data_IF_364679005324
#
_entry.id   IF_364679005324
#
_cell.length_a   1.000
_cell.length_b   1.000
_cell.length_c   1.000
_cell.angle_alpha   90.00
_cell.angle_beta   90.00
_cell.angle_gamma   90.00
#
_symmetry.space_group_name_H-M   'P 1'
#
loop_
_entity.id
_entity.type
_entity.pdbx_description
1 polymer ?
#
# COMPACT_ATOMS: atom_id res chain seq x y z
N UNK A 1 3.86 16.91 -12.01
CA UNK A 1 4.75 16.80 -11.39
C UNK A 1 4.64 15.82 -9.76
N UNK A 2 5.54 15.36 -9.11
CA UNK A 2 5.31 14.21 -8.09
C UNK A 2 6.02 15.26 -7.28
N UNK A 3 5.01 15.03 -5.74
CA UNK A 3 5.42 16.02 -4.63
C UNK A 3 5.25 14.64 -3.45
N UNK A 4 6.61 14.20 -3.04
CA UNK A 4 6.42 13.34 -1.66
C UNK A 4 7.25 14.39 -0.82
N UNK A 5 6.37 13.45 0.73
CA UNK A 5 6.46 14.62 1.95
C UNK A 5 7.03 13.54 2.79
N UNK A 6 7.68 12.72 3.18
CA UNK A 6 8.23 11.74 4.35
C UNK A 6 9.04 12.48 5.64
N UNK A 7 8.21 12.71 6.49
CA UNK A 7 8.50 12.92 7.58
C UNK A 7 7.44 13.11 8.52
N UNK A 8 8.34 13.33 9.84
CA UNK A 8 6.92 13.46 11.57
C UNK A 8 5.84 15.12 10.66
N UNK A 9 5.01 14.13 10.70
CA UNK A 9 3.98 15.52 9.99
C UNK A 9 2.85 15.60 11.63
N UNK A 10 3.31 17.02 11.86
CA UNK A 10 2.47 17.00 13.03
C UNK A 10 0.67 16.77 12.38
N UNK A 11 0.22 15.70 12.41
CA UNK A 11 -1.17 15.52 12.26
C UNK A 11 -2.21 14.55 13.23
N UNK A 12 -3.38 14.56 12.59
CA UNK A 12 -4.20 13.25 13.46
C UNK A 12 -4.19 11.68 12.57
N UNK A 13 -3.98 10.82 12.95
CA UNK A 13 -4.38 9.04 12.53
C UNK A 13 -5.06 9.29 10.88
N UNK A 14 -3.82 9.00 9.93
CA UNK A 14 -4.36 8.55 8.42
C UNK A 14 -3.80 7.49 8.25
N UNK A 15 -4.93 6.59 8.02
CA UNK A 15 -4.46 5.55 7.30
C UNK A 15 -5.24 5.18 5.62
N UNK A 16 -4.17 5.02 4.49
CA UNK A 16 -4.81 4.92 3.69
C UNK A 16 -3.63 5.08 2.45
N UNK A 17 -4.05 5.55 1.38
CA UNK A 17 -3.33 5.51 0.44
C UNK A 17 -3.99 6.68 -0.27
N UNK A 18 -3.15 7.39 -0.93
CA UNK A 18 -3.90 8.58 -2.23
C UNK A 18 -2.89 8.45 -3.25
N UNK A 19 -3.39 8.49 -4.59
CA UNK A 19 -3.02 7.86 -5.71
C UNK A 19 -3.08 9.28 -6.90
N UNK A 20 -2.21 9.62 -7.27
CA UNK A 20 -2.82 11.25 -8.12
C UNK A 20 -2.18 10.73 -9.49
N UNK A 21 -3.03 10.49 -10.54
CA UNK A 21 -2.62 10.08 -11.64
C UNK A 21 -3.03 11.70 -12.69
N UNK A 22 -2.75 11.68 -13.91
CA UNK A 22 -3.24 12.75 -15.14
C UNK A 22 -4.24 12.60 -15.08
N UNK A 23 -5.33 11.32 -15.44
CA UNK A 23 -6.36 11.30 -15.70
C UNK A 23 -7.45 11.61 -14.78
N UNK A 24 -6.71 11.60 -12.84
CA UNK A 24 -8.23 11.73 -12.49
C UNK A 24 -7.05 11.36 -10.26
N UNK A 25 -7.86 10.81 -9.36
CA UNK A 25 -7.46 10.56 -8.32
C UNK A 25 -7.71 9.02 -7.70
N UNK A 26 -7.17 8.48 -7.06
CA UNK A 26 -7.83 8.00 -6.20
C UNK A 26 -7.24 7.59 -4.48
N UNK A 27 -8.55 7.60 -3.24
CA UNK A 27 -7.79 7.53 -2.24
C UNK A 27 -8.47 6.61 -1.49
N UNK A 28 -8.01 5.52 -1.20
CA UNK A 28 -8.31 4.84 -0.28
C UNK A 28 -7.96 4.75 1.22
N UNK A 29 -9.09 4.62 1.91
CA UNK A 29 -9.25 4.57 3.31
C UNK A 29 -8.72 3.17 3.71
N UNK A 30 -7.91 2.83 3.98
CA UNK A 30 -7.70 1.08 4.68
C UNK A 30 -7.30 1.05 5.51
N UNK A 31 -8.26 0.70 6.84
CA UNK A 31 -7.42 0.91 8.42
C UNK A 31 -6.82 -0.90 8.42
N UNK A 32 -6.23 -0.19 9.59
CA UNK A 32 -5.50 -1.43 10.15
C UNK A 32 -6.50 -2.48 10.47
N UNK A 33 -5.60 -3.66 10.25
CA UNK A 33 -6.97 -5.14 9.88
C UNK A 33 -7.38 -5.84 11.55
N UNK A 34 -6.65 -4.68 12.97
CA UNK A 34 -7.41 -5.53 13.68
C UNK A 34 -8.60 -4.29 14.29
N UNK A 35 -9.05 -3.45 13.28
CA UNK A 35 -10.04 -3.04 13.26
C UNK A 35 -11.39 -3.53 12.57
N UNK A 36 -10.68 -4.47 12.27
CA UNK A 36 -12.22 -5.05 11.59
C UNK A 36 -13.36 -4.56 10.74
N UNK A 37 -12.89 -3.15 10.18
CA UNK A 37 -13.59 -2.27 9.64
C UNK A 37 -13.72 -2.38 8.28
N UNK A 38 -14.60 -1.59 8.08
CA UNK A 38 -14.48 -1.20 6.21
C UNK A 38 -13.79 -0.76 5.38
N UNK A 39 -13.06 -1.05 4.44
CA UNK A 39 -12.67 0.04 3.42
C UNK A 39 -13.43 0.92 2.76
N UNK A 40 -12.46 2.73 2.54
CA UNK A 40 -13.87 3.06 1.72
C UNK A 40 -12.72 3.59 0.56
N UNK A 41 -13.10 3.47 -0.89
CA UNK A 41 -12.39 3.92 -1.75
C UNK A 41 -13.10 5.22 -2.42
N UNK A 42 -12.65 6.07 -2.67
CA UNK A 42 -13.15 7.52 -3.68
C UNK A 42 -12.32 7.69 -4.81
N UNK A 43 -12.98 7.80 -5.71
CA UNK A 43 -12.32 7.74 -7.51
C UNK A 43 -12.73 8.91 -7.85
N UNK A 44 -11.96 9.90 -7.89
CA UNK A 44 -12.40 11.01 -9.31
C UNK A 44 -11.62 10.92 -10.82
N UNK A 45 -12.25 10.72 -11.55
CA UNK A 45 -12.28 10.47 -12.84
C UNK A 45 -13.40 11.39 -13.86
N UNK A 46 -12.95 11.71 -15.12
CA UNK A 46 -13.81 12.51 -15.87
C UNK A 46 -14.65 13.58 -15.24
N UNK A 47 -14.41 14.36 -14.46
CA UNK A 47 -15.20 15.38 -13.12
C UNK A 47 -16.59 14.38 -12.32
N UNK A 48 -16.47 13.17 -12.26
CA UNK A 48 -17.34 13.21 -11.48
C UNK A 48 -16.65 11.80 -10.54
N UNK A 49 -17.41 11.97 -9.12
CA UNK A 49 -16.56 11.65 -8.02
C UNK A 49 -17.48 9.33 -7.73
N UNK A 50 -16.72 8.51 -7.56
CA UNK A 50 -17.26 7.17 -7.35
C UNK A 50 -16.25 6.76 -6.50
N UNK A 51 -17.49 6.35 -5.19
CA UNK A 51 -17.30 5.95 -4.06
C UNK A 51 -17.62 4.57 -3.93
N UNK A 52 -16.88 3.59 -3.21
CA UNK A 52 -17.32 2.27 -3.23
C UNK A 52 -16.69 2.05 -1.29
N UNK A 53 -17.69 1.41 -0.68
CA UNK A 53 -17.25 0.76 0.77
C UNK A 53 -16.72 -0.71 0.57
N UNK A 54 -15.87 -1.38 1.09
CA UNK A 54 -15.77 -2.87 1.35
C UNK A 54 -15.87 -3.37 2.16
N UNK A 55 -16.51 -4.30 2.50
CA UNK A 55 -17.06 -4.54 3.77
C UNK A 55 -15.75 -5.44 4.06
N UNK A 56 -15.54 -5.62 5.62
CA UNK A 56 -14.45 -6.08 6.30
C UNK A 56 -13.94 -7.64 5.21
N UNK A 57 -12.80 -7.88 5.55
CA UNK A 57 -12.34 -9.51 4.88
C UNK A 57 -11.34 -9.65 5.85
N UNK A 58 -11.12 -10.89 6.29
CA UNK A 58 -10.11 -11.61 7.08
C UNK A 58 -8.93 -11.82 6.22
N UNK A 59 -8.40 -10.31 6.13
CA UNK A 59 -7.03 -10.41 5.10
C UNK A 59 -5.80 -11.66 5.54
N UNK A 60 -5.54 -12.15 6.97
CA UNK A 60 -4.68 -12.82 7.33
C UNK A 60 -5.21 -14.27 6.82
N UNK A 61 -6.85 -14.43 6.97
CA UNK A 61 -7.14 -15.83 6.25
C UNK A 61 -7.63 -15.66 5.27
N UNK A 62 -7.51 -15.17 4.34
CA UNK A 62 -7.65 -15.19 2.80
C UNK A 62 -5.78 -15.34 2.23
N UNK A 63 -4.78 -14.63 2.79
CA UNK A 63 -3.69 -14.69 2.94
C UNK A 63 -2.82 -16.60 2.83
N UNK A 64 -3.20 -16.69 3.71
CA UNK A 64 -3.63 -18.13 4.00
C UNK A 64 -3.76 -19.25 3.66
N UNK A 65 -5.00 -18.43 2.77
CA UNK A 65 -5.67 -19.83 2.19
C UNK A 65 -5.13 -19.98 0.72
N UNK A 66 -4.63 -18.41 0.42
CA UNK A 66 -3.91 -18.17 -1.02
C UNK A 66 -2.38 -19.16 -0.94
N UNK A 67 -2.01 -19.47 -0.27
CA UNK A 67 -1.17 -19.57 0.54
C UNK A 67 -0.94 -21.65 0.41
N UNK A 68 -1.96 -21.69 1.01
CA UNK A 68 -1.94 -23.48 1.01
C UNK A 68 -2.28 -24.10 -0.33
N UNK A 69 -3.29 -22.74 -1.16
CA UNK A 69 -3.54 -23.18 -2.39
C UNK A 69 -2.50 -22.96 -3.19
N UNK A 70 -1.50 -22.30 -3.40
CA UNK A 70 -0.67 -22.05 -4.16
C UNK A 70 0.78 -23.52 -4.02
N UNK A 71 0.71 -24.06 -2.71
CA UNK A 71 1.19 -25.46 -2.34
C UNK A 71 0.67 -26.59 -3.23
N UNK A 72 -0.68 -26.25 -2.80
CA UNK A 72 -1.68 -27.38 -3.39
C UNK A 72 -1.24 -27.77 -5.16
N UNK A 73 -1.01 -26.41 -5.75
CA UNK A 73 -1.52 -25.95 -7.26
C UNK A 73 -0.10 -26.17 -7.98
N UNK A 74 1.12 -26.13 -6.97
CA UNK A 74 2.19 -25.76 -7.11
C UNK A 74 2.68 -24.52 -7.93
N UNK A 75 2.36 -23.33 -7.35
CA UNK A 75 1.83 -22.22 -7.60
C UNK A 75 2.75 -21.22 -7.02
N UNK A 76 3.86 -20.51 -7.82
CA UNK A 76 4.72 -19.60 -7.33
C UNK A 76 3.46 -18.27 -6.77
N UNK A 77 3.96 -17.95 -5.12
CA UNK A 77 3.15 -17.15 -4.61
C UNK A 77 3.42 -15.43 -4.87
N UNK A 78 2.04 -14.74 -5.01
CA UNK A 78 1.97 -13.48 -5.10
C UNK A 78 1.23 -12.71 -4.19
N UNK A 79 2.13 -11.84 -3.62
CA UNK A 79 3.51 -11.63 -3.68
C UNK A 79 4.75 -12.69 -3.24
N UNK A 80 5.50 -12.29 -4.08
CA UNK A 80 6.85 -13.64 -4.05
C UNK A 80 7.56 -13.09 -2.82
N UNK A 81 8.84 -14.21 -2.24
CA UNK A 81 9.91 -13.69 -1.59
C UNK A 81 10.59 -12.72 -1.87
N UNK A 82 10.73 -12.11 -3.43
CA UNK A 82 11.59 -11.16 -3.81
C UNK A 82 11.03 -10.00 -3.86
N UNK A 83 9.41 -9.53 -3.47
CA UNK A 83 8.81 -8.76 -3.58
C UNK A 83 9.10 -8.17 -2.31
N UNK A 84 8.93 -9.53 -1.05
CA UNK A 84 9.45 -8.71 0.19
C UNK A 84 10.80 -8.50 -0.08
N UNK A 85 11.97 -9.50 -0.37
CA UNK A 85 13.22 -8.81 -1.05
C UNK A 85 13.39 -6.80 -1.21
N UNK A 86 12.59 -6.55 -2.24
CA UNK A 86 12.87 -5.26 -2.73
C UNK A 86 11.85 -4.13 -1.37
N UNK A 87 10.67 -4.72 -0.80
CA UNK A 87 10.49 -4.14 -0.01
C UNK A 87 11.55 -3.49 1.17
N UNK A 88 12.35 -4.33 1.52
CA UNK A 88 13.67 -4.35 2.08
C UNK A 88 14.48 -3.38 1.73
N UNK A 89 14.94 -3.76 0.50
CA UNK A 89 15.88 -2.63 -0.20
C UNK A 89 15.21 -1.10 0.07
N UNK A 90 14.60 -0.68 0.13
CA UNK A 90 13.61 0.56 0.03
C UNK A 90 13.57 1.15 1.17
N UNK A 91 13.22 0.10 2.27
CA UNK A 91 13.52 0.57 3.94
C UNK A 91 14.89 0.84 3.95
N UNK A 92 16.13 0.09 3.64
CA UNK A 92 17.63 0.30 4.19
C UNK A 92 17.95 1.79 2.79
N UNK A 93 17.10 1.78 2.17
CA UNK A 93 17.66 2.92 1.10
C UNK A 93 17.10 4.74 1.50
N UNK A 94 16.10 4.35 2.71
CA UNK A 94 15.26 5.73 3.40
C UNK A 94 15.93 5.53 4.47
N UNK A 95 16.63 4.70 5.13
CA UNK A 95 17.60 4.87 6.56
C UNK A 95 18.82 5.22 6.23
N UNK A 96 19.39 5.07 5.13
CA UNK A 96 20.71 5.69 4.38
C UNK A 96 20.41 6.86 3.87
N UNK A 97 19.54 7.28 3.11
CA UNK A 97 19.07 8.71 2.85
C UNK A 97 19.35 9.61 4.17
N UNK A 98 18.35 9.15 5.05
CA UNK A 98 17.73 10.21 6.12
C UNK A 98 19.17 10.15 7.04
N UNK A 99 20.27 9.09 7.27
CA UNK A 99 21.53 9.21 7.81
C UNK A 99 22.59 10.13 6.80
N UNK A 100 22.53 10.00 5.67
CA UNK A 100 23.42 10.59 4.83
C UNK A 100 23.33 12.02 4.23
N UNK A 101 21.49 12.43 4.23
CA UNK A 101 21.23 13.77 3.60
C UNK A 101 21.03 13.93 2.12
N UNK A 102 21.30 12.68 1.79
CA UNK A 102 21.71 12.47 0.24
C UNK A 102 20.24 11.42 -0.56
N UNK A 103 20.16 11.71 -1.81
CA UNK A 103 19.51 10.64 -2.38
C UNK A 103 20.19 9.55 -2.71
N UNK A 104 19.65 8.17 -2.78
CA UNK A 104 19.79 6.78 -2.55
C UNK A 104 19.20 6.26 -3.99
N UNK A 105 19.47 5.94 -4.84
CA UNK A 105 19.15 5.23 -6.52
C UNK A 105 19.30 3.70 -5.97
N UNK A 106 17.59 3.21 -6.01
CA UNK A 106 18.00 1.87 -6.32
C UNK A 106 18.06 1.32 -7.58
N UNK A 107 18.63 -0.16 -7.52
CA UNK A 107 18.94 -0.71 -8.94
C UNK A 107 17.49 -1.42 -9.14
#
# INVERSE_FOLDING_TARGET
>A
GFFQLCGSIAGDWDEGLAIFGDEGTARAEILFPYFKWRSRAVIFRGGEYVSRLFPFRDMYLEELRYFVKCIEEDLEPSPSGYDGLRAQEIIYAIYRSAREGEEIHLS
#
